data_IF_715111145978
#
_entry.id   IF_715111145978
#
_cell.length_a   1.000
_cell.length_b   1.000
_cell.length_c   1.000
_cell.angle_alpha   90.00
_cell.angle_beta   90.00
_cell.angle_gamma   90.00
#
_symmetry.space_group_name_H-M   'P 1'
#
loop_
_entity.id
_entity.type
_entity.pdbx_description
1 polymer ?
#
# COMPACT_ATOMS: atom_id res chain seq x y z
N UNK A 1 -12.93 27.66 -4.20
CA UNK A 1 -12.27 28.51 -2.36
C UNK A 1 -12.67 28.24 -1.27
N UNK A 2 -11.23 27.61 -0.74
CA UNK A 2 -11.05 26.78 0.48
C UNK A 2 -11.60 27.33 1.58
N UNK A 3 -12.09 26.86 2.24
CA UNK A 3 -13.05 27.65 3.56
C UNK A 3 -11.89 27.70 4.52
N UNK A 4 -11.34 26.85 4.32
CA UNK A 4 -10.06 26.42 6.00
C UNK A 4 -9.17 27.67 5.32
N UNK A 5 -8.73 28.15 6.31
CA UNK A 5 -7.56 29.01 6.24
C UNK A 5 -6.45 28.45 6.32
N UNK A 6 -5.98 27.82 7.09
CA UNK A 6 -4.57 26.86 7.26
C UNK A 6 -4.68 25.84 6.29
N UNK A 7 -5.57 25.33 5.43
CA UNK A 7 -5.03 24.70 3.73
C UNK A 7 -4.65 25.73 2.85
N UNK A 8 -5.33 26.79 3.32
CA UNK A 8 -4.83 28.28 1.61
C UNK A 8 -3.43 28.43 2.17
N UNK A 9 -2.96 28.48 3.65
CA UNK A 9 -1.49 29.05 3.85
C UNK A 9 -0.85 27.91 3.47
N UNK A 10 -1.04 26.86 3.58
CA UNK A 10 -0.09 25.75 3.61
C UNK A 10 -0.22 25.45 1.86
N UNK A 11 -1.38 25.83 0.91
CA UNK A 11 -1.39 25.86 -0.75
C UNK A 11 -0.14 27.07 -0.67
N UNK A 12 -0.39 28.14 -0.20
CA UNK A 12 0.02 29.40 -0.86
C UNK A 12 1.73 29.05 -0.36
N UNK A 13 2.28 28.35 0.76
CA UNK A 13 3.60 27.68 0.72
C UNK A 13 4.35 26.89 -0.26
N UNK A 14 3.08 25.63 -0.42
CA UNK A 14 3.79 24.69 -1.54
C UNK A 14 3.85 25.84 -2.86
N UNK A 15 2.99 26.23 -2.81
CA UNK A 15 3.04 27.40 -4.26
C UNK A 15 4.17 28.20 -4.35
N UNK A 16 5.05 28.88 -3.46
CA UNK A 16 5.66 28.98 -3.23
C UNK A 16 7.36 28.26 -3.14
N UNK A 17 7.53 27.13 -2.98
CA UNK A 17 8.41 26.21 -2.86
C UNK A 17 8.78 25.33 -4.28
N UNK A 18 7.47 25.59 -5.10
CA UNK A 18 7.60 24.76 -6.03
C UNK A 18 8.61 24.15 -6.45
N UNK A 19 9.81 24.02 -7.18
CA UNK A 19 10.77 23.74 -7.46
C UNK A 19 11.39 22.48 -6.73
N UNK A 20 11.12 23.20 -5.27
CA UNK A 20 11.85 21.42 -4.38
C UNK A 20 10.59 20.63 -4.28
N UNK A 21 8.97 21.00 -4.37
CA UNK A 21 8.16 19.88 -4.34
C UNK A 21 8.03 19.19 -5.62
N UNK A 22 8.25 19.96 -7.16
CA UNK A 22 8.74 19.15 -7.52
C UNK A 22 9.93 18.18 -8.03
N UNK A 23 11.04 18.58 -7.71
CA UNK A 23 12.56 17.90 -7.06
C UNK A 23 12.11 16.62 -6.53
N UNK A 24 11.56 16.38 -5.56
CA UNK A 24 11.22 15.61 -4.76
C UNK A 24 10.17 14.72 -5.17
N UNK A 25 9.34 14.96 -6.07
CA UNK A 25 8.10 14.17 -6.59
C UNK A 25 8.84 13.34 -8.17
N UNK A 26 10.02 14.02 -8.52
CA UNK A 26 10.92 13.12 -9.37
C UNK A 26 11.99 12.42 -8.64
N UNK A 27 12.14 11.79 -7.50
CA UNK A 27 12.86 11.37 -7.11
C UNK A 27 12.41 9.49 -7.50
N UNK A 28 13.83 9.02 -7.51
CA UNK A 28 13.26 7.48 -7.75
C UNK A 28 13.40 6.98 -6.30
N UNK A 29 12.43 6.19 -6.29
CA UNK A 29 12.08 5.82 -5.05
C UNK A 29 12.44 4.21 -4.43
N UNK A 30 13.31 3.84 -5.88
CA UNK A 30 14.00 2.61 -5.74
C UNK A 30 15.38 2.82 -5.11
N UNK A 31 15.94 4.09 -5.97
CA UNK A 31 17.15 4.37 -5.27
C UNK A 31 17.16 5.63 -4.19
N UNK A 32 15.81 5.74 -3.74
CA UNK A 32 16.15 6.78 -2.59
C UNK A 32 16.77 6.41 -0.95
N UNK A 33 17.69 7.28 -0.79
CA UNK A 33 18.42 6.69 0.52
C UNK A 33 17.54 7.13 1.94
N UNK A 34 17.70 7.16 3.30
CA UNK A 34 16.54 6.77 4.35
C UNK A 34 16.03 8.49 4.27
N UNK A 35 17.11 9.66 4.36
CA UNK A 35 16.70 11.21 4.02
C UNK A 35 15.71 11.38 3.16
N UNK A 36 16.24 10.44 2.18
CA UNK A 36 15.27 11.36 1.01
C UNK A 36 13.52 10.46 1.12
N UNK A 37 13.58 9.47 1.32
CA UNK A 37 12.80 8.69 1.81
C UNK A 37 11.79 9.36 2.34
N UNK A 38 12.05 9.97 3.15
CA UNK A 38 11.28 11.04 4.53
C UNK A 38 10.98 12.39 3.98
N UNK A 39 11.72 12.79 3.03
CA UNK A 39 11.70 14.03 2.25
C UNK A 39 10.40 13.93 1.30
N UNK A 40 10.31 12.41 0.18
CA UNK A 40 9.02 12.49 0.08
C UNK A 40 8.25 12.19 0.64
N UNK A 41 8.16 11.34 1.63
CA UNK A 41 7.14 10.68 2.60
C UNK A 41 6.54 12.04 3.55
N UNK A 42 7.34 13.24 3.20
CA UNK A 42 6.54 14.74 4.07
C UNK A 42 5.91 15.16 2.97
N UNK A 43 6.68 15.16 1.78
CA UNK A 43 5.72 16.02 0.72
C UNK A 43 4.61 15.62 -0.07
N UNK A 44 4.56 14.21 -0.02
CA UNK A 44 3.37 13.38 -0.48
C UNK A 44 2.62 13.81 0.52
N UNK A 45 2.82 13.21 1.58
CA UNK A 45 1.43 13.55 2.89
C UNK A 45 0.90 14.85 2.75
N UNK A 46 1.97 16.02 2.89
CA UNK A 46 1.58 17.37 2.95
C UNK A 46 0.28 17.23 1.65
N UNK A 47 0.86 17.21 -0.11
CA UNK A 47 0.12 17.61 -1.02
C UNK A 47 -1.32 16.71 -1.00
N UNK A 48 -0.89 15.29 -0.86
CA UNK A 48 -2.32 14.12 -0.49
C UNK A 48 -3.19 14.86 0.62
N UNK A 49 -2.89 16.16 1.42
CA UNK A 49 -3.93 16.47 2.07
C UNK A 49 -4.75 18.09 1.61
N UNK A 50 -3.81 19.03 1.05
CA UNK A 50 -3.91 20.59 0.84
C UNK A 50 -4.07 20.09 -0.54
N UNK A 51 -3.78 19.56 -1.72
CA UNK A 51 -4.12 19.65 -3.43
C UNK A 51 -4.98 19.28 -3.93
N UNK A 52 -5.82 18.30 -3.05
CA UNK A 52 -7.24 17.96 -3.92
C UNK A 52 -7.98 19.71 -3.48
N UNK A 53 -7.61 20.28 -2.78
CA UNK A 53 -8.94 22.08 -2.58
C UNK A 53 -8.27 22.42 -3.65
N UNK A 54 -6.93 22.64 -4.53
CA UNK A 54 -6.72 23.17 -5.06
C UNK A 54 -7.15 23.08 -6.62
N UNK A 55 -7.67 23.92 -7.36
CA UNK A 55 -8.60 24.16 -8.31
C UNK A 55 -7.59 24.20 -10.04
N UNK A 56 -6.57 24.52 -9.89
CA UNK A 56 -5.06 24.99 -11.14
C UNK A 56 -4.53 23.37 -10.90
N UNK A 57 -4.17 23.30 -12.07
CA UNK A 57 -3.42 22.24 -12.48
C UNK A 57 -2.09 22.55 -12.82
N UNK A 58 -1.97 23.87 -12.77
CA UNK A 58 -0.34 24.40 -13.50
C UNK A 58 0.68 24.19 -12.95
N UNK A 59 0.89 23.41 -11.92
CA UNK A 59 1.93 23.11 -11.37
C UNK A 59 2.36 21.33 -11.27
N UNK A 60 1.79 20.95 -11.51
CA UNK A 60 1.86 19.12 -12.59
C UNK A 60 2.09 18.42 -11.22
N UNK A 61 1.82 18.75 -9.98
CA UNK A 61 2.33 17.76 -8.88
C UNK A 61 1.21 16.73 -8.58
N UNK A 62 0.08 17.32 -9.77
CA UNK A 62 -0.98 15.99 -9.41
C UNK A 62 -0.36 14.73 -10.61
N UNK A 63 0.32 14.90 -11.64
CA UNK A 63 0.99 14.47 -12.46
C UNK A 63 2.10 13.34 -11.80
N UNK A 64 2.92 14.59 -10.66
CA UNK A 64 4.06 13.46 -9.79
C UNK A 64 3.32 12.72 -9.21
N UNK A 65 2.37 13.01 -8.29
CA UNK A 65 1.38 11.60 -7.47
C UNK A 65 0.97 10.48 -8.07
N UNK A 66 0.54 10.61 -9.50
CA UNK A 66 0.12 9.70 -10.26
C UNK A 66 1.21 8.70 -10.80
N UNK A 67 2.26 9.28 -11.33
CA UNK A 67 3.56 8.70 -11.66
C UNK A 67 4.08 7.64 -10.53
N UNK A 68 4.13 8.48 -9.30
CA UNK A 68 4.70 7.87 -7.84
C UNK A 68 3.79 6.49 -7.87
N UNK A 69 2.24 6.54 -7.89
CA UNK A 69 1.06 5.67 -7.62
C UNK A 69 1.75 4.23 -8.37
N UNK A 70 1.56 4.62 -9.97
CA UNK A 70 1.64 3.83 -10.43
C UNK A 70 3.39 3.13 -10.54
N UNK A 71 4.19 3.64 -9.88
CA UNK A 71 5.43 3.43 -9.55
C UNK A 71 6.35 1.81 -8.38
N UNK A 72 4.51 2.47 -7.50
CA UNK A 72 4.83 1.83 -5.63
C UNK A 72 3.74 0.94 -6.02
N UNK A 73 2.76 0.95 -6.84
CA UNK A 73 1.46 -0.49 -6.72
C UNK A 73 1.63 -1.25 -7.33
N UNK A 74 2.70 -0.99 -8.45
CA UNK A 74 3.14 -2.32 -9.52
C UNK A 74 4.11 -2.77 -8.37
N UNK A 75 4.83 -2.20 -7.67
CA UNK A 75 6.24 -3.38 -7.27
C UNK A 75 6.00 -3.83 -6.53
N UNK A 76 5.79 -5.34 -7.23
CA UNK A 76 5.44 -6.59 -6.62
C UNK A 76 7.04 -6.85 -4.83
N UNK A 77 5.84 -6.94 -3.83
CA UNK A 77 6.46 -7.05 -2.65
C UNK A 77 7.63 -8.49 -2.64
N UNK A 78 8.74 -8.40 -3.33
CA UNK A 78 9.33 -9.67 -3.67
C UNK A 78 9.77 -10.16 -2.37
N UNK A 79 9.13 -11.32 -1.83
CA UNK A 79 10.07 -11.78 -0.65
C UNK A 79 11.48 -11.42 -0.32
N UNK A 80 11.91 -11.39 1.02
CA UNK A 80 13.06 -11.53 1.17
C UNK A 80 13.65 -12.99 1.02
N UNK A 81 14.58 -13.33 -0.16
CA UNK A 81 14.45 -14.70 0.04
C UNK A 81 16.42 -14.97 1.00
N UNK A 82 15.84 -15.05 1.78
CA UNK A 82 16.38 -15.81 3.05
C UNK A 82 18.27 -15.60 1.91
N UNK A 83 19.03 -14.38 2.04
CA UNK A 83 20.26 -14.43 1.97
C UNK A 83 20.85 -13.78 0.63
N UNK A 84 20.41 -12.05 0.47
CA UNK A 84 20.91 -11.48 -0.35
C UNK A 84 21.40 -10.27 0.30
N UNK A 85 22.39 -9.63 0.01
CA UNK A 85 22.59 -7.95 0.35
C UNK A 85 23.05 -7.69 2.21
N UNK A 86 24.43 -7.01 2.30
CA UNK A 86 24.92 -6.52 3.66
C UNK A 86 24.74 -5.52 3.95
N UNK A 87 23.08 -5.09 3.62
CA UNK A 87 22.34 -4.11 4.29
C UNK A 87 21.35 -4.90 5.41
N UNK A 88 22.23 -3.79 6.63
CA UNK A 88 21.17 -4.35 7.97
C UNK A 88 19.73 -5.05 7.27
N UNK A 89 19.42 -5.65 8.36
CA UNK A 89 17.85 -6.62 8.12
C UNK A 89 16.84 -5.26 8.76
N UNK A 90 17.53 -4.38 9.78
CA UNK A 90 16.75 -3.10 10.06
C UNK A 90 16.74 -1.71 8.95
N UNK A 91 17.24 -1.48 8.04
CA UNK A 91 17.17 -0.98 7.15
C UNK A 91 16.17 -1.19 5.82
N UNK A 92 16.06 -2.53 5.93
CA UNK A 92 14.69 -3.07 4.88
C UNK A 92 13.80 -2.68 5.55
N UNK A 93 13.31 -2.97 7.09
CA UNK A 93 11.80 -2.74 7.36
C UNK A 93 11.70 -1.60 7.86
N UNK A 94 12.44 -0.84 7.88
CA UNK A 94 12.42 0.71 7.91
C UNK A 94 11.73 1.04 6.61
N UNK A 95 12.88 1.41 4.95
CA UNK A 95 12.19 1.24 3.91
C UNK A 95 10.74 0.39 3.56
N UNK A 96 10.80 -0.74 3.77
CA UNK A 96 9.19 -1.35 4.11
C UNK A 96 8.31 -0.67 4.43
N UNK A 97 7.81 0.16 5.55
CA UNK A 97 7.91 0.86 6.35
C UNK A 97 7.39 2.44 5.68
N UNK A 98 8.28 2.69 5.23
CA UNK A 98 8.20 4.07 4.33
C UNK A 98 7.61 3.58 3.18
N UNK A 99 7.67 2.96 2.70
CA UNK A 99 6.94 2.47 1.24
C UNK A 99 6.16 2.27 1.46
N UNK A 100 5.10 1.77 2.36
CA UNK A 100 3.89 1.67 2.39
C UNK A 100 3.40 2.70 3.41
N UNK A 101 3.89 3.53 3.83
CA UNK A 101 3.60 5.04 4.66
C UNK A 101 3.39 5.58 2.84
N UNK A 102 4.05 5.96 2.33
CA UNK A 102 3.89 6.49 0.99
C UNK A 102 2.70 5.79 0.39
N UNK A 103 2.48 4.41 0.32
CA UNK A 103 1.17 4.61 -0.74
C UNK A 103 -0.02 4.54 0.24
N UNK A 104 0.39 4.76 1.52
CA UNK A 104 -1.10 4.87 2.00
C UNK A 104 -1.40 6.65 1.91
N UNK A 105 -0.66 7.56 2.27
CA UNK A 105 -0.64 8.78 1.68
C UNK A 105 -1.00 9.05 0.08
N UNK A 106 -0.64 8.43 -0.70
CA UNK A 106 -1.34 8.09 -2.15
C UNK A 106 -2.42 7.46 -2.46
N UNK A 107 -2.97 6.66 -1.96
CA UNK A 107 -4.15 6.43 -1.52
C UNK A 107 -5.23 6.68 -0.81
N UNK A 108 -4.59 7.92 0.11
CA UNK A 108 -5.60 8.68 0.82
C UNK A 108 -6.07 9.63 -0.21
N UNK A 109 -5.01 10.30 -1.01
CA UNK A 109 -5.25 11.27 -2.30
C UNK A 109 -6.25 11.33 -3.12
N UNK A 110 -5.55 9.61 -3.41
CA UNK A 110 -6.67 8.82 -4.57
C UNK A 110 -8.52 8.83 -4.06
N UNK A 111 -8.33 8.37 -2.77
CA UNK A 111 -9.67 8.26 -2.29
C UNK A 111 -10.47 9.50 -2.04
N UNK A 112 -9.70 10.74 -1.72
CA UNK A 112 -10.19 11.70 -1.70
C UNK A 112 -10.89 12.42 -3.29
N UNK A 113 -10.54 11.77 -4.05
CA UNK A 113 -10.66 12.75 -5.62
C UNK A 113 -11.73 11.53 -6.00
N UNK A 114 -12.02 10.37 -6.02
CA UNK A 114 -12.77 9.20 -5.86
C UNK A 114 -14.06 9.43 -5.61
N UNK A 115 -14.01 9.99 -3.97
CA UNK A 115 -15.13 10.15 -3.47
C UNK A 115 -15.81 11.67 -3.14
N UNK A 116 -14.72 12.54 -3.32
CA UNK A 116 -15.30 13.79 -3.20
C UNK A 116 -15.04 14.62 -4.25
N UNK A 117 -14.36 14.34 -5.62
CA UNK A 117 -14.18 15.37 -6.66
C UNK A 117 -14.65 14.01 -7.91
N UNK A 118 -15.37 12.79 -8.00
CA UNK A 118 -15.82 11.78 -8.33
C UNK A 118 -15.41 11.42 -9.55
N UNK A 119 -14.11 11.19 -9.17
CA UNK A 119 -12.78 10.46 -10.67
C UNK A 119 -14.00 9.22 -10.74
N UNK A 120 -13.46 8.98 -11.51
CA UNK A 120 -13.24 7.79 -12.34
C UNK A 120 -11.90 7.08 -13.05
N UNK A 121 -11.71 5.93 -12.72
CA UNK A 121 -10.63 5.12 -12.88
C UNK A 121 -10.76 3.76 -14.23
N UNK A 122 -10.03 4.11 -15.10
CA UNK A 122 -10.36 3.03 -16.18
C UNK A 122 -9.86 1.54 -15.37
N UNK A 123 -10.41 0.59 -15.93
CA UNK A 123 -10.31 -0.96 -15.24
C UNK A 123 -8.50 -1.55 -15.66
N UNK A 124 -8.27 -0.96 -16.97
CA UNK A 124 -6.29 -0.98 -17.76
C UNK A 124 -6.41 0.37 -18.19
N UNK A 125 -4.56 0.53 -18.68
CA UNK A 125 -4.34 1.33 -18.94
C UNK A 125 -4.90 1.50 -20.26
N UNK A 126 -5.27 2.25 -21.00
CA UNK A 126 -5.49 2.73 -22.44
C UNK A 126 -4.21 2.67 -23.42
N UNK A 127 -4.18 1.79 -24.47
CA UNK A 127 -2.55 1.80 -25.09
C UNK A 127 -2.51 3.37 -25.41
N UNK A 128 -1.55 3.72 -25.30
CA UNK A 128 -0.74 5.57 -25.28
C UNK A 128 -1.42 5.44 -26.97
N UNK A 129 -2.38 6.48 -26.66
CA UNK A 129 -2.47 7.25 -28.31
C UNK A 129 -1.21 8.41 -28.10
N UNK A 130 -0.35 8.30 -28.86
CA UNK A 130 0.81 8.73 -29.73
C UNK A 130 0.94 10.25 -29.80
N UNK A 131 -0.58 10.46 -30.02
CA UNK A 131 -1.14 12.28 -30.32
C UNK A 131 -1.62 12.95 -29.23
N UNK A 132 -1.63 12.30 -28.04
CA UNK A 132 -1.98 13.14 -26.86
C UNK A 132 -0.73 14.10 -25.85
N UNK A 133 -0.65 15.16 -25.90
CA UNK A 133 0.47 16.38 -25.22
C UNK A 133 0.57 15.40 -24.08
N UNK A 134 1.90 14.91 -23.75
CA UNK A 134 2.53 14.15 -22.54
C UNK A 134 1.77 13.56 -21.08
N UNK A 135 0.75 12.81 -22.05
CA UNK A 135 -0.43 12.23 -21.22
C UNK A 135 -0.22 11.59 -19.94
N UNK A 136 -0.97 12.48 -19.32
CA UNK A 136 -1.61 12.07 -17.73
C UNK A 136 -2.13 10.21 -17.43
N UNK A 137 -1.30 9.75 -17.02
CA UNK A 137 -1.59 8.04 -17.23
C UNK A 137 -2.37 8.23 -15.42
N UNK A 138 -3.53 8.34 -15.69
CA UNK A 138 -4.62 8.24 -14.32
C UNK A 138 -4.30 6.72 -13.79
N UNK A 139 -4.15 7.10 -12.19
CA UNK A 139 -4.32 4.84 -11.45
C UNK A 139 -5.34 4.21 -12.24
N UNK A 140 -4.87 2.85 -12.15
CA UNK A 140 -6.23 2.26 -12.89
C UNK A 140 -6.57 1.09 -11.38
N UNK A 141 -7.74 0.63 -11.54
CA UNK A 141 -8.33 -0.54 -10.58
C UNK A 141 -7.42 -1.93 -11.00
N UNK A 142 -6.59 -1.84 -11.68
CA UNK A 142 -5.93 -3.11 -12.24
C UNK A 142 -4.53 -2.38 -11.05
N UNK A 143 -4.43 -1.40 -10.77
CA UNK A 143 -3.03 -0.74 -10.11
C UNK A 143 -3.36 -0.44 -8.58
N UNK A 144 -4.65 -0.89 -8.42
CA UNK A 144 -5.21 -0.78 -7.14
C UNK A 144 -5.49 -2.20 -6.47
N UNK A 145 -5.57 -2.95 -7.71
CA UNK A 145 -5.65 -4.41 -7.59
C UNK A 145 -4.15 -5.07 -6.89
N UNK A 146 -3.37 -4.83 -7.61
CA UNK A 146 -1.64 -4.99 -6.96
C UNK A 146 -1.19 -4.48 -5.91
N UNK A 147 -1.50 -3.38 -5.87
CA UNK A 147 -1.22 -2.83 -4.41
C UNK A 147 -1.98 -3.68 -3.47
N UNK A 148 -3.47 -3.83 -3.55
CA UNK A 148 -4.16 -4.59 -2.29
C UNK A 148 -3.85 -6.29 -2.19
N UNK A 149 -2.55 -6.64 -3.19
CA UNK A 149 -2.17 -7.85 -3.24
C UNK A 149 -1.09 -8.03 -2.55
N UNK A 150 -0.28 -7.16 -2.43
CA UNK A 150 0.77 -6.55 -1.89
C UNK A 150 1.02 -6.15 -0.45
N UNK A 151 -0.06 -5.14 -0.50
CA UNK A 151 -0.58 -5.28 1.11
C UNK A 151 -0.98 -6.55 1.70
N UNK A 152 -2.01 -7.42 1.56
CA UNK A 152 -2.62 -8.50 1.59
C UNK A 152 -1.36 -9.46 2.17
N UNK A 153 -0.33 -9.52 1.41
CA UNK A 153 1.07 -10.20 1.41
C UNK A 153 1.58 -9.74 2.56
N UNK A 154 1.75 -8.73 2.39
CA UNK A 154 2.43 -7.57 3.67
C UNK A 154 2.05 -7.87 4.93
N UNK A 155 0.24 -7.87 4.96
CA UNK A 155 -0.10 -8.29 6.53
C UNK A 155 -0.18 -9.68 7.04
N UNK A 156 0.07 -10.66 6.01
CA UNK A 156 -0.20 -12.37 6.40
C UNK A 156 1.33 -12.19 6.95
N UNK A 157 2.11 -12.18 6.24
CA UNK A 157 3.80 -12.40 7.24
C UNK A 157 4.25 -11.44 8.11
N UNK A 158 3.34 -9.78 8.16
CA UNK A 158 3.93 -9.37 9.02
C UNK A 158 3.48 -9.93 11.02
N UNK A 159 1.78 -10.59 10.28
CA UNK A 159 0.67 -10.90 11.33
C UNK A 159 1.41 -12.72 11.89
N UNK A 160 2.16 -13.15 10.94
CA UNK A 160 2.87 -14.42 10.73
C UNK A 160 4.04 -14.41 11.59
N UNK A 161 4.91 -13.54 11.34
CA UNK A 161 6.61 -13.19 12.05
C UNK A 161 5.70 -12.24 13.49
N UNK A 162 4.96 -11.35 13.84
CA UNK A 162 4.83 -10.82 14.81
C UNK A 162 4.21 -12.30 16.29
N UNK A 163 3.49 -12.87 15.22
CA UNK A 163 2.73 -14.12 16.06
C UNK A 163 4.12 -15.56 16.56
N UNK A 164 5.05 -15.20 15.73
CA UNK A 164 5.92 -16.05 15.76
C UNK A 164 7.07 -15.46 17.28
N UNK A 165 6.99 -14.44 16.83
CA UNK A 165 8.02 -13.86 18.22
C UNK A 165 7.94 -13.82 19.08
N UNK A 166 5.95 -13.32 19.53
CA UNK A 166 5.69 -13.28 20.86
C UNK A 166 5.54 -14.46 21.09
N UNK A 167 5.44 -15.81 20.56
CA UNK A 167 5.56 -17.27 21.34
C UNK A 167 7.21 -17.47 21.43
N UNK A 168 7.63 -16.73 21.34
CA UNK A 168 9.12 -17.33 20.91
C UNK A 168 9.87 -16.33 22.35
N UNK A 169 9.35 -14.96 22.71
CA UNK A 169 9.30 -14.64 23.43
C UNK A 169 9.37 -15.13 25.17
N UNK A 170 7.36 -15.71 24.90
CA UNK A 170 7.05 -16.31 25.94
C UNK A 170 7.77 -17.31 26.04
N UNK A 171 8.38 -18.17 25.35
CA UNK A 171 8.74 -19.53 25.57
C UNK A 171 10.73 -19.54 25.64
N UNK A 172 10.78 -18.21 26.01
CA UNK A 172 12.43 -18.10 25.89
C UNK A 172 13.38 -18.85 26.91
N UNK A 173 12.76 -19.05 28.48
CA UNK A 173 13.13 -20.23 29.16
C UNK A 173 13.58 -21.96 28.31
N UNK A 174 12.53 -21.69 27.81
CA UNK A 174 12.75 -23.23 27.13
C UNK A 174 13.48 -23.43 25.85
N UNK A 175 13.86 -22.19 24.80
CA UNK A 175 14.78 -22.30 23.86
C UNK A 175 16.16 -22.40 24.42
N UNK A 176 17.06 -22.98 23.31
CA UNK A 176 18.25 -23.81 23.46
C UNK A 176 19.04 -22.54 23.42
N UNK A 177 20.26 -22.45 23.59
CA UNK A 177 21.34 -21.42 23.29
C UNK A 177 21.46 -21.41 21.97
N UNK A 178 21.63 -22.47 21.13
CA UNK A 178 21.45 -22.41 19.52
C UNK A 178 20.32 -21.51 19.09
N UNK A 179 19.15 -21.73 19.75
CA UNK A 179 17.91 -20.98 18.71
C UNK A 179 18.35 -19.54 19.48
N UNK A 180 18.50 -19.58 20.68
CA UNK A 180 18.95 -18.02 20.98
C UNK A 180 19.81 -17.18 20.79
N UNK A 181 20.55 -17.70 19.47
CA UNK A 181 22.22 -17.32 19.00
C UNK A 181 21.26 -17.18 17.82
N UNK A 182 20.82 -17.95 17.50
CA UNK A 182 20.33 -17.78 15.99
C UNK A 182 19.45 -16.48 15.80
N UNK A 183 18.40 -15.98 16.74
CA UNK A 183 17.65 -14.94 17.00
C UNK A 183 18.39 -14.12 16.98
N UNK A 184 19.35 -13.99 17.76
CA UNK A 184 20.35 -12.84 18.24
C UNK A 184 20.92 -12.20 16.37
N UNK A 185 21.51 -13.21 15.97
CA UNK A 185 21.95 -13.09 14.81
C UNK A 185 21.23 -12.44 13.79
N UNK A 186 20.02 -12.61 13.32
CA UNK A 186 19.11 -12.80 13.02
C UNK A 186 18.64 -10.82 13.30
N UNK A 187 18.87 -10.40 14.47
CA UNK A 187 17.63 -9.42 14.96
C UNK A 187 18.88 -7.67 15.06
N UNK A 188 19.99 -7.93 14.92
CA UNK A 188 21.54 -7.26 15.80
C UNK A 188 22.72 -6.41 14.85
N UNK A 189 23.08 -5.46 15.33
CA UNK A 189 23.75 -4.61 14.96
C UNK A 189 24.58 -5.48 16.06
N UNK A 190 25.96 -6.40 15.15
CA UNK A 190 27.01 -7.07 15.91
C UNK A 190 28.03 -6.18 17.53
N UNK A 191 27.37 -5.13 17.27
CA UNK A 191 28.39 -4.91 18.63
C UNK A 191 28.06 -4.93 20.24
N UNK A 192 26.99 -5.54 20.37
CA UNK A 192 26.48 -6.03 22.04
C UNK A 192 26.95 -7.07 22.69
N UNK A 193 27.46 -8.15 21.61
CA UNK A 193 27.33 -9.60 21.68
C UNK A 193 28.29 -10.04 21.99
N UNK A 194 28.32 -10.67 23.37
CA UNK A 194 30.10 -11.32 23.25
C UNK A 194 29.75 -13.30 23.27
N UNK A 195 30.70 -13.97 22.89
CA UNK A 195 30.93 -15.19 23.18
C UNK A 195 30.58 -15.78 24.39
N UNK A 196 31.26 -15.30 25.03
CA UNK A 196 31.34 -15.43 26.72
C UNK A 196 30.28 -15.53 27.67
N UNK A 197 29.12 -14.85 26.61
CA UNK A 197 28.00 -14.31 27.77
C UNK A 197 27.26 -15.36 27.90
N UNK A 198 26.80 -15.74 29.06
CA UNK A 198 25.87 -16.78 29.90
C UNK A 198 24.53 -16.83 28.96
N UNK A 199 23.98 -17.99 29.15
CA UNK A 199 22.38 -18.10 28.50
C UNK A 199 21.50 -17.29 28.69
N UNK A 200 21.47 -16.55 30.17
CA UNK A 200 20.90 -16.26 30.80
C UNK A 200 20.68 -14.19 30.38
N UNK A 201 22.34 -13.93 30.27
CA UNK A 201 22.43 -12.83 29.21
C UNK A 201 21.57 -12.67 28.14
N UNK A 202 22.14 -13.88 27.52
CA UNK A 202 22.00 -14.25 25.87
C UNK A 202 20.40 -14.15 25.64
N UNK A 203 19.74 -15.10 27.07
CA UNK A 203 17.88 -15.16 26.82
C UNK A 203 17.44 -13.41 26.42
N UNK A 204 17.59 -12.54 27.45
CA UNK A 204 18.03 -11.27 28.04
C UNK A 204 17.96 -10.57 26.35
N UNK A 205 18.68 -10.79 25.73
CA UNK A 205 19.53 -10.14 24.73
C UNK A 205 18.29 -10.24 23.78
N UNK A 206 18.14 -11.75 23.46
CA UNK A 206 17.62 -12.12 22.24
C UNK A 206 15.75 -11.71 22.23
N UNK A 207 15.79 -11.46 23.62
CA UNK A 207 14.32 -11.19 24.05
C UNK A 207 13.55 -9.26 23.50
N UNK A 208 14.93 -8.81 23.77
CA UNK A 208 15.31 -7.24 23.65
C UNK A 208 14.65 -7.09 22.38
N UNK A 209 15.24 -7.86 21.46
CA UNK A 209 16.04 -7.81 19.86
C UNK A 209 14.23 -8.09 19.09
N UNK A 210 14.16 -9.58 19.43
CA UNK A 210 12.78 -10.06 19.16
C UNK A 210 11.64 -8.79 19.81
N UNK A 211 11.48 -8.09 20.79
CA UNK A 211 10.52 -7.24 20.83
C UNK A 211 10.63 -5.87 20.23
N UNK A 212 11.83 -5.34 19.60
CA UNK A 212 12.33 -4.62 18.68
C UNK A 212 11.42 -4.97 16.92
N UNK A 213 11.77 -5.84 16.53
CA UNK A 213 11.12 -6.27 15.51
C UNK A 213 9.28 -7.02 15.62
N UNK A 214 9.13 -7.13 16.73
CA UNK A 214 7.68 -7.38 16.71
C UNK A 214 7.00 -6.13 17.27
N UNK A 215 7.92 -5.04 17.26
CA UNK A 215 7.19 -3.88 17.50
C UNK A 215 6.93 -2.89 15.92
N UNK A 216 8.21 -3.43 15.21
CA UNK A 216 8.47 -2.96 13.74
C UNK A 216 7.38 -3.29 12.87
N UNK A 217 7.07 -5.11 13.10
CA UNK A 217 5.83 -5.79 12.56
C UNK A 217 4.53 -5.35 12.93
N UNK A 218 4.11 -4.62 14.23
CA UNK A 218 2.82 -4.28 14.76
C UNK A 218 2.59 -2.58 14.07
N UNK A 219 3.81 -2.14 14.05
CA UNK A 219 3.46 -0.36 13.05
C UNK A 219 3.59 -0.77 11.99
N UNK A 220 3.95 -1.79 11.04
CA UNK A 220 3.67 -2.12 9.75
C UNK A 220 2.41 -2.68 9.77
N UNK A 221 1.46 -3.59 10.33
CA UNK A 221 0.62 -3.84 10.52
C UNK A 221 -0.65 -2.74 10.45
N UNK A 222 -0.39 -1.85 11.51
CA UNK A 222 -0.55 -0.04 11.33
C UNK A 222 -1.08 0.48 10.23
N UNK A 223 -0.33 0.06 9.80
CA UNK A 223 -0.31 1.04 8.08
C UNK A 223 -1.09 0.14 7.21
N UNK A 224 -0.79 -0.77 6.59
CA UNK A 224 -1.35 -1.56 5.97
C UNK A 224 -3.11 -1.99 6.18
N UNK A 225 -2.98 -2.30 7.64
CA UNK A 225 -4.55 -2.40 7.46
C UNK A 225 -5.62 -1.25 7.27
N UNK A 226 -5.50 0.10 7.67
CA UNK A 226 -6.11 0.86 6.88
C UNK A 226 -5.66 1.25 5.45
N UNK A 227 -4.82 0.64 4.71
CA UNK A 227 -4.31 1.12 3.53
C UNK A 227 -5.14 -0.23 2.80
N UNK A 228 -5.51 -1.11 3.46
CA UNK A 228 -5.95 -1.76 2.60
C UNK A 228 -7.27 -1.24 2.69
N UNK A 229 -8.22 -1.04 3.33
CA UNK A 229 -9.35 -0.40 3.77
C UNK A 229 -9.70 0.53 2.76
N UNK A 230 -8.69 1.61 2.84
CA UNK A 230 -8.96 2.49 1.86
C UNK A 230 -8.91 2.14 0.45
N UNK A 231 -7.93 1.17 -0.26
CA UNK A 231 -8.20 0.26 -1.95
C UNK A 231 -9.11 -0.24 -1.57
N UNK A 232 -10.01 -1.10 -0.97
CA UNK A 232 -11.32 -2.08 -0.85
C UNK A 232 -12.23 -1.02 -0.99
N UNK A 233 -12.17 0.67 -0.17
CA UNK A 233 -13.27 1.88 -0.41
C UNK A 233 -13.42 1.97 -1.54
N UNK A 234 -12.41 2.32 -2.34
CA UNK A 234 -12.13 2.99 -4.12
C UNK A 234 -12.59 1.84 -4.44
N UNK A 235 -12.33 0.37 -4.54
CA UNK A 235 -12.81 -0.40 -5.51
C UNK A 235 -14.06 -0.09 -5.25
N UNK A 236 -14.49 -0.22 -4.23
CA UNK A 236 -16.43 -0.67 -3.71
C UNK A 236 -16.97 0.77 -4.46
N UNK A 237 -16.61 1.81 -4.29
CA UNK A 237 -17.18 3.31 -4.94
C UNK A 237 -17.02 2.73 -6.48
N UNK A 238 -16.33 2.52 -7.18
CA UNK A 238 -16.23 2.26 -8.84
C UNK A 238 -17.12 1.00 -9.03
N UNK A 239 -17.52 -0.33 -7.93
CA UNK A 239 -18.50 -1.48 -8.22
C UNK A 239 -19.62 -0.97 -7.88
N UNK A 240 -20.05 -0.26 -7.44
CA UNK A 240 -21.30 0.18 -6.86
C UNK A 240 -21.73 1.03 -7.86
N UNK A 241 -20.94 2.10 -8.61
CA UNK A 241 -21.50 3.21 -9.44
C UNK A 241 -21.44 2.17 -11.13
N UNK A 242 -21.02 1.20 -11.39
CA UNK A 242 -21.04 0.33 -12.47
C UNK A 242 -22.32 0.01 -12.47
N UNK A 243 -23.19 -0.61 -11.30
CA UNK A 243 -24.51 -0.87 -11.21
C UNK A 243 -25.60 0.33 -11.75
N UNK A 244 -25.62 1.68 -11.09
CA UNK A 244 -26.40 2.45 -11.47
C UNK A 244 -26.43 2.88 -12.87
N UNK A 245 -25.58 2.91 -13.41
CA UNK A 245 -25.28 2.98 -15.15
C UNK A 245 -26.12 1.91 -16.02
N UNK A 246 -25.65 0.41 -15.15
CA UNK A 246 -26.51 -0.51 -16.32
C UNK A 246 -28.29 -0.76 -15.97
N UNK A 247 -28.76 0.17 -15.10
CA UNK A 247 -30.25 -0.08 -14.94
C UNK A 247 -30.53 1.66 -15.58
N UNK A 248 -30.09 2.75 -16.28
CA UNK A 248 -30.13 3.35 -17.37
C UNK A 248 -30.03 3.66 -18.75
N UNK A 249 -29.18 1.91 -18.87
CA UNK A 249 -28.48 1.60 -20.33
C UNK A 249 -29.91 0.97 -21.45
N UNK A 250 -31.25 1.70 -21.13
CA UNK A 250 -32.37 1.22 -21.87
C UNK A 250 -31.70 2.05 -23.21
N UNK A 251 -31.35 1.28 -24.46
CA UNK A 251 -31.59 2.05 -25.61
C UNK A 251 -30.37 2.81 -26.23
N UNK A 252 -29.11 2.30 -26.82
CA UNK A 252 -28.55 2.35 -27.80
C UNK A 252 -27.45 1.67 -28.58
N UNK A 253 -28.22 1.01 -29.31
CA UNK A 253 -27.15 -0.38 -29.84
C UNK A 253 -26.32 0.53 -31.02
N UNK A 254 -25.01 1.53 -30.47
CA UNK A 254 -24.20 1.41 -31.58
C UNK A 254 -23.45 0.21 -31.80
N UNK A 255 -22.74 -0.45 -33.07
CA UNK A 255 -22.55 -1.23 -33.85
C UNK A 255 -21.23 -0.29 -33.89
N UNK A 256 -20.58 -1.30 -33.15
CA UNK A 256 -18.77 -1.32 -34.02
C UNK A 256 -18.53 -2.76 -33.28
N UNK A 257 -17.83 -2.88 -34.77
CA UNK A 257 -17.06 -4.02 -34.62
C UNK A 257 -15.74 -4.01 -35.00
N UNK A 258 -15.27 -5.26 -34.02
CA UNK A 258 -13.35 -5.53 -33.77
C UNK A 258 -12.92 -4.89 -31.99
N UNK A 259 -12.46 -5.77 -31.83
CA UNK A 259 -11.58 -5.41 -30.29
C UNK A 259 -12.59 -5.47 -29.28
N UNK A 260 -13.65 -6.28 -29.20
CA UNK A 260 -14.38 -6.55 -27.82
C UNK A 260 -13.74 -7.72 -26.99
N UNK A 261 -13.17 -9.00 -27.49
CA UNK A 261 -13.28 -9.98 -26.75
C UNK A 261 -12.36 -9.92 -25.78
N UNK A 262 -10.75 -8.90 -25.89
CA UNK A 262 -9.77 -9.01 -25.06
C UNK A 262 -10.19 -8.22 -23.93
N UNK A 263 -10.53 -7.36 -24.38
CA UNK A 263 -10.91 -6.30 -22.60
C UNK A 263 -11.82 -7.31 -21.75
N UNK A 264 -12.90 -8.15 -21.87
CA UNK A 264 -13.62 -8.58 -20.78
C UNK A 264 -12.96 -9.49 -20.65
N UNK A 265 -12.10 -10.68 -21.63
CA UNK A 265 -11.22 -11.42 -20.59
C UNK A 265 -10.40 -10.88 -19.67
N UNK A 266 -9.22 -9.49 -19.99
CA UNK A 266 -9.06 -8.84 -18.97
C UNK A 266 -9.51 -8.61 -17.70
N UNK A 267 -10.40 -7.69 -18.19
CA UNK A 267 -11.55 -7.71 -17.12
C UNK A 267 -12.02 -8.86 -15.93
N UNK A 268 -11.81 -10.43 -16.56
CA UNK A 268 -12.54 -11.24 -15.67
C UNK A 268 -10.87 -11.63 -14.83
N UNK A 269 -9.69 -11.73 -15.87
CA UNK A 269 -8.79 -12.41 -14.72
C UNK A 269 -8.57 -10.91 -13.95
N UNK A 270 -8.55 -9.70 -14.15
CA UNK A 270 -8.71 -8.82 -12.74
C UNK A 270 -9.59 -8.90 -11.81
N UNK A 271 -10.77 -9.35 -11.93
CA UNK A 271 -12.22 -10.03 -11.13
C UNK A 271 -11.32 -11.25 -10.21
N UNK A 272 -11.23 -11.76 -10.97
CA UNK A 272 -10.22 -13.27 -10.39
C UNK A 272 -9.44 -13.18 -9.45
N UNK A 273 -8.22 -12.41 -9.74
CA UNK A 273 -7.26 -11.70 -9.01
C UNK A 273 -7.41 -11.03 -7.80
N UNK A 274 -8.74 -10.12 -7.85
CA UNK A 274 -9.21 -9.34 -6.83
C UNK A 274 -10.07 -10.71 -5.51
N UNK A 275 -10.57 -11.42 -5.94
CA UNK A 275 -11.48 -12.48 -5.21
C UNK A 275 -10.23 -13.42 -4.58
N UNK A 276 -9.22 -13.71 -5.29
CA UNK A 276 -8.47 -14.29 -4.31
C UNK A 276 -7.73 -13.59 -3.56
N UNK A 277 -7.43 -12.47 -4.09
CA UNK A 277 -6.55 -11.40 -2.89
C UNK A 277 -8.24 -11.18 -1.37
N UNK A 278 -9.06 -10.95 -1.80
CA UNK A 278 -10.23 -10.68 -1.07
C UNK A 278 -10.71 -12.03 -0.08
N UNK A 279 -10.51 -13.59 -0.54
CA UNK A 279 -10.26 -14.77 0.01
C UNK A 279 -9.33 -14.89 0.92
N UNK A 280 -7.63 -14.39 0.28
CA UNK A 280 -6.77 -14.38 1.52
C UNK A 280 -7.20 -13.60 2.94
N UNK A 281 -7.43 -12.10 2.98
CA UNK A 281 -7.99 -10.96 3.54
C UNK A 281 -8.88 -11.70 4.57
N UNK A 282 -10.13 -12.28 3.63
CA UNK A 282 -11.20 -12.96 5.38
C UNK A 282 -10.62 -13.81 5.97
N UNK A 283 -9.90 -14.74 5.68
CA UNK A 283 -8.86 -15.40 6.44
C UNK A 283 -7.74 -15.02 7.41
N UNK A 284 -7.76 -13.51 7.74
CA UNK A 284 -7.04 -12.80 8.45
C UNK A 284 -7.30 -12.68 10.11
N UNK A 285 -6.56 -13.59 10.55
CA UNK A 285 -6.33 -13.49 12.37
C UNK A 285 -6.63 -12.84 12.82
N UNK A 286 -7.48 -12.15 14.06
CA UNK A 286 -7.69 -11.20 15.32
C UNK A 286 -6.69 -11.18 16.10
N UNK A 287 -6.27 -12.32 16.31
CA UNK A 287 -5.23 -12.77 17.63
C UNK A 287 -4.04 -12.73 16.86
N UNK A 288 -3.46 -13.08 15.50
CA UNK A 288 -2.32 -12.36 14.74
C UNK A 288 -2.42 -10.67 14.64
N UNK A 289 -3.22 -10.21 14.32
CA UNK A 289 -2.99 -8.61 14.37
C UNK A 289 -3.30 -7.57 15.04
N UNK A 290 -4.17 -8.51 16.15
CA UNK A 290 -4.41 -8.05 17.78
C UNK A 290 -5.34 -6.45 17.08
N UNK A 291 -6.35 -7.02 16.38
CA UNK A 291 -7.47 -5.41 15.81
C UNK A 291 -8.23 -6.70 15.44
N UNK A 292 -9.67 -5.38 15.62
CA UNK A 292 -10.55 -5.78 15.66
C UNK A 292 -11.04 -5.58 14.34
N UNK A 293 -10.99 -6.76 13.02
CA UNK A 293 -11.59 -7.03 12.00
C UNK A 293 -13.11 -7.36 11.47
N UNK A 294 -14.10 -6.86 12.17
CA UNK A 294 -15.25 -6.92 12.48
C UNK A 294 -16.04 -5.92 10.94
N UNK A 295 -15.55 -4.79 10.80
CA UNK A 295 -16.22 -3.63 10.00
C UNK A 295 -15.59 -4.08 8.62
N UNK A 296 -13.91 -4.50 8.90
CA UNK A 296 -13.03 -4.45 7.49
C UNK A 296 -13.61 -5.79 7.08
N UNK A 297 -14.01 -7.35 7.95
CA UNK A 297 -14.52 -7.93 7.21
C UNK A 297 -15.37 -7.57 6.21
N UNK A 298 -16.53 -7.23 6.91
CA UNK A 298 -17.60 -6.73 6.28
C UNK A 298 -17.69 -6.37 4.82
N UNK A 299 -16.65 -5.10 4.87
CA UNK A 299 -16.06 -4.63 3.60
C UNK A 299 -15.53 -5.47 2.54
N UNK A 300 -14.52 -6.62 3.30
CA UNK A 300 -14.32 -7.67 2.06
C UNK A 300 -15.17 -8.26 1.68
N UNK A 301 -16.05 -9.01 2.33
CA UNK A 301 -17.33 -9.50 1.94
C UNK A 301 -18.25 -8.70 1.05
N UNK A 302 -18.83 -7.63 1.04
CA UNK A 302 -19.12 -6.80 0.39
C UNK A 302 -18.86 -6.63 -0.75
N UNK A 303 -17.83 -6.01 -1.22
CA UNK A 303 -16.77 -6.23 -2.23
C UNK A 303 -16.38 -7.40 -2.91
N UNK A 304 -16.42 -8.49 -2.65
CA UNK A 304 -16.14 -10.17 -2.52
C UNK A 304 -17.74 -10.40 -3.25
N UNK A 305 -18.98 -10.50 -3.02
CA UNK A 305 -20.18 -10.50 -3.57
C UNK A 305 -20.03 -9.72 -4.47
N UNK A 306 -20.07 -8.99 -4.93
CA UNK A 306 -19.93 -7.60 -6.02
C UNK A 306 -19.12 -7.71 -6.84
N UNK A 307 -18.02 -8.41 -6.44
CA UNK A 307 -17.29 -9.26 -7.49
C UNK A 307 -17.60 -10.26 -8.38
N UNK A 308 -18.29 -11.04 -7.43
CA UNK A 308 -18.81 -12.37 -8.30
C UNK A 308 -19.94 -11.99 -9.41
N UNK A 309 -20.89 -11.11 -8.60
CA UNK A 309 -21.66 -10.59 -9.32
C UNK A 309 -21.60 -9.84 -10.58
N UNK A 310 -20.34 -9.40 -10.89
CA UNK A 310 -19.87 -8.61 -12.07
C UNK A 310 -18.86 -10.00 -13.08
N UNK A 311 -18.55 -10.75 -12.56
CA UNK A 311 -18.04 -11.83 -13.39
C UNK A 311 -18.77 -12.58 -13.41
N UNK A 312 -20.74 -12.77 -13.41
CA UNK A 312 -21.23 -13.37 -13.92
C UNK A 312 -21.93 -12.89 -15.02
N UNK A 313 -21.96 -11.82 -15.23
CA UNK A 313 -22.65 -10.49 -16.18
C UNK A 313 -21.70 -10.79 -17.20
#
# INVERSE_FOLDING_TARGET
MVKNKIVREVIDFVKGHQLLFDQILREDICEADDLAMEQINLVVGILSKVWPYEESDDFGFVQGLFSMMHALFSLESETPTLGRSVQSLENKRTLELNSFQLCFSLSSYLYFLVTKKSLRLQVLDSPLDYHSPAGMQLPTLSLLGSLLSSVTTSLERAAEEKSLLYNKIQDINELSRQEVDEIINMCVRRECVSSTDDIQKRRYIAMVEMCQVAVNRDQLITILLPLAEQALNIILVHFQDSFVTADTGGVMKAITYGAKSDSRQETSLLYGKLISTLERLELLSEDKISRNLKVFRRLVTSLKENAIQKLSL
#
